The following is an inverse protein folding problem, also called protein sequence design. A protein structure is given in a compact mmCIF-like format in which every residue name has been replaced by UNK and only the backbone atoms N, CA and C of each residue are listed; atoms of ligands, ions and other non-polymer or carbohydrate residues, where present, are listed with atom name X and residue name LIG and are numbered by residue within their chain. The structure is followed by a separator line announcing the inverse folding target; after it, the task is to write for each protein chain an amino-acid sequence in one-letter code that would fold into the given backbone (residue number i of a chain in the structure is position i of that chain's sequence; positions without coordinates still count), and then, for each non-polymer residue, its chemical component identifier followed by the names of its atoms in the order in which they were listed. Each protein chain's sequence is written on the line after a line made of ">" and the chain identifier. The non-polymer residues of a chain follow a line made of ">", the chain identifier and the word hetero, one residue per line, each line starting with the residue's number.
data_IF_709404762900
#
_entry.id   IF_709404762900
#
_cell.length_a   1.000
_cell.length_b   1.000
_cell.length_c   1.000
_cell.angle_alpha   90.00
_cell.angle_beta   90.00
_cell.angle_gamma   90.00
#
_symmetry.space_group_name_H-M   'P 1'
#
loop_
_entity.id
_entity.type
_entity.pdbx_description
1 polymer ?
#
# COMPACT_ATOMS: atom_id res chain seq x y z
N UNK A 1 5.71 -9.25 -10.46
CA UNK A 1 5.18 -8.12 -10.00
C UNK A 1 5.79 -6.42 -10.70
N UNK A 2 7.31 -6.52 -10.88
CA UNK A 2 7.70 -5.50 -12.10
C UNK A 2 6.31 -4.64 -13.07
N UNK A 3 6.28 -5.69 -13.63
CA UNK A 3 4.94 -5.28 -14.92
C UNK A 3 3.79 -4.79 -13.83
N UNK A 4 3.58 -5.39 -13.07
CA UNK A 4 2.40 -4.84 -12.46
C UNK A 4 2.19 -3.82 -12.04
N UNK A 5 3.39 -3.11 -11.17
CA UNK A 5 3.87 -1.66 -10.26
C UNK A 5 4.05 -0.54 -11.89
N UNK A 6 4.99 -1.16 -12.47
CA UNK A 6 4.81 -0.31 -14.06
C UNK A 6 3.19 -0.01 -14.03
N UNK A 7 2.16 -0.84 -14.90
CA UNK A 7 0.89 -0.53 -15.05
C UNK A 7 0.42 0.22 -14.42
N UNK A 8 0.37 0.14 -12.37
CA UNK A 8 -0.23 1.10 -11.71
C UNK A 8 0.23 2.16 -11.69
N UNK A 9 1.24 2.86 -11.85
CA UNK A 9 1.90 3.80 -12.12
C UNK A 9 1.82 4.68 -13.06
N UNK A 10 1.40 3.93 -14.65
CA UNK A 10 0.79 4.15 -15.66
C UNK A 10 -0.44 4.96 -15.56
N UNK A 11 -1.27 4.16 -14.74
CA UNK A 11 -2.85 4.00 -14.35
C UNK A 11 -2.87 5.85 -13.47
N UNK A 12 -2.24 5.12 -12.19
CA UNK A 12 -2.06 6.33 -11.45
C UNK A 12 -1.45 7.83 -11.67
N UNK A 13 -0.30 7.74 -12.70
CA UNK A 13 -0.21 9.11 -13.90
C UNK A 13 -1.40 9.81 -14.30
N UNK A 14 -1.96 8.88 -15.45
CA UNK A 14 -3.09 9.23 -16.22
C UNK A 14 -3.92 9.71 -14.92
N UNK A 15 -4.60 9.16 -14.26
CA UNK A 15 -5.91 9.30 -13.28
C UNK A 15 -5.29 10.82 -12.54
N UNK A 16 -4.25 11.41 -12.00
CA UNK A 16 -3.74 12.41 -11.80
C UNK A 16 -3.74 14.02 -12.97
N UNK A 17 -4.13 13.65 -13.86
CA UNK A 17 -3.68 14.12 -15.69
C UNK A 17 -2.31 14.61 -15.59
N UNK A 18 -1.27 13.76 -15.61
CA UNK A 18 -0.06 13.87 -16.01
C UNK A 18 0.25 12.94 -17.19
N UNK A 19 1.20 13.05 -17.34
CA UNK A 19 1.83 12.11 -18.75
C UNK A 19 2.12 10.89 -18.39
N UNK A 20 1.65 9.78 -19.06
CA UNK A 20 1.56 8.00 -18.62
C UNK A 20 2.89 7.76 -18.10
N UNK A 21 3.99 8.03 -17.99
CA UNK A 21 5.08 7.55 -17.85
C UNK A 21 5.79 8.13 -16.71
N UNK A 22 5.06 9.26 -16.43
CA UNK A 22 5.22 10.61 -15.35
C UNK A 22 5.92 10.08 -14.08
N UNK A 23 5.10 9.06 -13.44
CA UNK A 23 5.50 8.42 -12.29
C UNK A 23 6.53 8.00 -12.24
N UNK A 24 6.37 6.54 -13.24
CA UNK A 24 7.69 5.73 -13.57
C UNK A 24 8.89 6.45 -13.62
N UNK A 25 9.13 7.05 -14.22
CA UNK A 25 10.55 8.29 -14.67
C UNK A 25 10.79 8.66 -13.02
N UNK A 26 9.88 9.71 -12.36
CA UNK A 26 9.83 10.14 -11.54
C UNK A 26 10.47 9.17 -10.46
N UNK A 27 10.31 7.87 -10.13
CA UNK A 27 11.09 6.85 -9.36
C UNK A 27 11.77 5.85 -10.23
N UNK A 28 12.64 6.73 -10.55
CA UNK A 28 13.99 5.43 -11.06
C UNK A 28 13.48 4.93 -12.17
N UNK A 29 12.69 4.97 -12.91
CA UNK A 29 12.45 4.29 -14.27
C UNK A 29 12.57 2.81 -14.70
N UNK A 30 13.65 2.06 -15.42
CA UNK A 30 14.08 0.83 -15.32
C UNK A 30 15.14 0.56 -14.03
N UNK A 31 15.51 1.32 -13.62
CA UNK A 31 16.23 0.97 -12.11
C UNK A 31 15.30 1.18 -10.68
N UNK A 32 14.29 0.98 -11.03
CA UNK A 32 13.81 0.86 -9.67
C UNK A 32 13.72 -0.18 -9.15
N UNK A 33 14.77 0.00 -7.67
CA UNK A 33 14.48 -1.32 -6.95
C UNK A 33 13.08 -1.89 -6.38
N UNK A 34 12.99 -3.65 -6.25
CA UNK A 34 12.22 -3.59 -5.76
C UNK A 34 12.52 -4.72 -4.32
N UNK A 35 11.57 -4.46 -3.43
CA UNK A 35 11.82 -5.41 -2.58
C UNK A 35 10.95 -6.53 -1.99
N UNK A 36 11.24 -7.65 -2.08
CA UNK A 36 9.96 -8.85 -1.31
C UNK A 36 10.35 -8.96 0.13
N UNK A 37 9.28 -8.98 0.98
CA UNK A 37 9.21 -9.52 2.42
C UNK A 37 8.03 -10.61 2.35
N UNK A 38 8.43 -11.55 3.44
CA UNK A 38 7.67 -12.07 3.97
C UNK A 38 7.42 -12.10 5.13
N UNK A 39 6.01 -12.08 5.66
CA UNK A 39 5.63 -11.83 7.16
C UNK A 39 5.35 -12.90 7.61
N UNK A 40 5.27 -13.60 8.45
CA UNK A 40 4.42 -14.52 9.57
C UNK A 40 4.05 -13.89 11.01
N UNK A 41 3.31 -14.42 11.15
CA UNK A 41 2.21 -13.74 12.65
C UNK A 41 1.82 -14.99 12.88
N UNK A 42 2.37 -15.43 14.02
CA UNK A 42 1.84 -16.77 14.64
C UNK A 42 0.74 -16.54 15.23
N UNK A 43 -0.17 -17.86 15.92
CA UNK A 43 -1.38 -17.66 16.70
C UNK A 43 -1.08 -16.81 17.99
N UNK A 44 -1.55 -15.98 18.24
CA UNK A 44 -1.25 -15.20 19.60
C UNK A 44 -2.54 -15.38 20.45
N UNK A 45 -1.59 -16.08 21.51
CA UNK A 45 -2.39 -16.39 23.10
C UNK A 45 -3.05 -15.38 23.71
N UNK A 46 -3.21 -13.95 23.28
CA UNK A 46 -3.83 -12.80 23.36
C UNK A 46 -4.00 -12.00 22.78
N UNK A 47 -4.60 -11.85 22.04
CA UNK A 47 -4.59 -11.31 20.61
C UNK A 47 -5.46 -9.72 21.16
N UNK A 48 -6.31 -10.10 22.31
CA UNK A 48 -6.97 -8.42 22.34
C UNK A 48 -6.03 -7.36 23.13
N UNK A 49 -4.45 -7.81 23.38
CA UNK A 49 -3.56 -7.21 24.42
C UNK A 49 -2.20 -6.79 22.68
N UNK A 50 -2.18 -7.87 21.45
CA UNK A 50 -1.38 -7.54 20.78
C UNK A 50 -1.51 -6.98 19.55
N UNK A 51 -0.78 -6.06 19.18
CA UNK A 51 -0.71 -5.77 17.86
C UNK A 51 0.16 -6.51 16.93
N UNK A 52 0.10 -7.28 15.83
CA UNK A 52 0.80 -8.04 15.01
C UNK A 52 2.00 -6.76 14.34
N UNK A 53 1.39 -5.83 13.95
CA UNK A 53 2.10 -4.55 13.69
C UNK A 53 1.68 -3.04 13.83
N UNK A 54 2.52 -2.45 14.56
CA UNK A 54 2.03 -0.72 14.66
C UNK A 54 1.37 -0.32 13.96
N UNK A 55 0.77 0.79 13.83
CA UNK A 55 0.30 1.69 13.06
C UNK A 55 1.45 2.48 12.14
N UNK A 56 1.75 2.36 10.71
CA UNK A 56 2.28 3.40 9.91
C UNK A 56 1.92 3.43 8.70
N UNK A 57 2.61 4.32 8.28
CA UNK A 57 2.84 5.07 6.76
C UNK A 57 3.73 3.57 5.94
N UNK A 58 3.52 3.43 4.71
CA UNK A 58 4.40 2.45 3.68
C UNK A 58 5.70 3.39 3.10
N UNK A 59 6.89 3.69 3.47
CA UNK A 59 7.73 4.88 2.92
C UNK A 59 7.68 4.50 1.46
N UNK A 60 7.52 3.82 0.68
CA UNK A 60 8.05 3.54 -0.72
C UNK A 60 6.92 4.26 -1.65
N UNK A 61 6.80 3.63 -2.89
CA UNK A 61 5.99 4.40 -4.17
C UNK A 61 5.01 3.57 -4.07
N UNK A 62 4.94 2.01 -4.10
CA UNK A 62 3.47 1.23 -4.16
C UNK A 62 4.05 -0.17 -3.08
N UNK A 63 3.63 -0.70 -2.86
CA UNK A 63 3.68 -1.72 -1.75
C UNK A 63 2.25 -2.51 -2.27
N UNK A 64 2.48 -3.80 -2.48
CA UNK A 64 1.56 -5.01 -3.09
C UNK A 64 1.67 -5.92 -2.13
N UNK A 65 0.29 -6.04 -1.70
CA UNK A 65 0.35 -7.02 -0.48
C UNK A 65 -0.50 -8.60 -0.61
N UNK A 66 0.48 -9.70 -0.77
CA UNK A 66 -0.58 -10.82 -0.79
C UNK A 66 -1.20 -11.13 0.54
N UNK A 67 -1.92 -10.96 1.10
CA UNK A 67 -2.22 -11.37 2.27
C UNK A 67 -2.73 -13.02 1.90
N UNK A 68 -3.25 -13.36 3.30
CA UNK A 68 -3.90 -14.71 4.05
C UNK A 68 -5.77 -14.75 3.23
N UNK A 69 -5.62 -15.32 2.52
CA UNK A 69 -7.61 -15.38 2.64
C UNK A 69 -8.57 -15.40 3.86
N UNK A 70 -7.72 -16.00 5.31
CA UNK A 70 -8.66 -16.16 6.10
C UNK A 70 -8.47 -15.73 6.95
N UNK A 71 -7.28 -14.69 6.83
CA UNK A 71 -7.26 -13.58 8.43
C UNK A 71 -6.97 -12.54 8.01
N UNK A 72 -7.74 -12.14 8.62
CA UNK A 72 -8.50 -10.15 8.55
C UNK A 72 -7.65 -9.55 9.24
N UNK A 73 -6.25 -9.30 9.12
CA UNK A 73 -5.34 -8.19 10.08
C UNK A 73 -5.06 -7.28 9.33
N UNK A 74 -5.16 -6.99 8.36
CA UNK A 74 -4.91 -5.44 7.80
C UNK A 74 -6.01 -4.45 7.94
N UNK A 75 -6.13 -3.41 8.81
CA UNK A 75 -6.83 -2.43 8.80
C UNK A 75 -5.93 -0.93 8.09
N UNK A 76 -6.92 -0.21 7.78
CA UNK A 76 -6.32 1.34 6.85
C UNK A 76 -7.08 2.28 7.77
N UNK A 77 -6.78 3.25 7.93
CA UNK A 77 -6.79 4.56 8.48
C UNK A 77 -7.48 5.62 7.67
N UNK A 78 -8.54 6.07 7.40
CA UNK A 78 -9.77 6.69 6.94
C UNK A 78 -9.24 8.02 7.41
N UNK A 79 -9.38 8.84 6.57
CA UNK A 79 -9.03 10.38 6.82
C UNK A 79 -9.81 11.33 8.14
N UNK A 80 -10.84 10.73 8.31
CA UNK A 80 -11.88 10.94 9.76
C UNK A 80 -11.06 10.13 11.14
N UNK A 81 -10.23 9.45 10.76
CA UNK A 81 -9.38 9.03 11.94
C UNK A 81 -10.14 7.35 12.23
N UNK A 82 -11.06 6.75 11.51
CA UNK A 82 -11.62 5.58 11.57
C UNK A 82 -10.60 4.65 11.20
N UNK A 83 -10.59 3.43 12.06
CA UNK A 83 -9.79 2.34 11.31
C UNK A 83 -10.90 1.41 10.68
N UNK A 84 -10.55 1.01 9.22
CA UNK A 84 -11.41 0.07 8.42
C UNK A 84 -10.32 -1.49 8.23
N UNK A 85 -11.36 -2.52 8.73
CA UNK A 85 -10.69 -3.71 8.18
C UNK A 85 -10.45 -3.95 6.84
N UNK A 86 -9.73 -4.05 5.97
CA UNK A 86 -9.95 -4.63 4.67
C UNK A 86 -9.90 -5.90 4.46
N UNK A 87 -10.93 -6.30 3.60
CA UNK A 87 -11.20 -7.50 3.41
C UNK A 87 -10.61 -8.18 2.66
N UNK A 88 -9.60 -9.29 3.06
CA UNK A 88 -9.27 -10.01 2.06
C UNK A 88 -9.89 -11.00 0.49
N UNK A 89 -9.32 -10.51 -0.75
CA UNK A 89 -9.94 -11.15 -1.74
C UNK A 89 -8.95 -12.30 -2.12
N UNK A 90 -10.23 -13.61 -2.24
CA UNK A 90 -8.80 -14.55 -2.93
C UNK A 90 -8.37 -14.32 -4.06
N UNK A 91 -7.14 -14.45 -4.38
CA UNK A 91 -6.54 -14.06 -5.73
C UNK A 91 -6.65 -12.78 -6.35
N UNK A 92 -6.25 -12.41 -5.22
CA UNK A 92 -6.37 -10.83 -5.44
C UNK A 92 -4.92 -10.16 -4.50
N UNK A 93 -4.61 -9.39 -5.17
CA UNK A 93 -3.58 -8.30 -4.44
C UNK A 93 -4.25 -6.70 -3.76
N UNK A 94 -3.73 -6.83 -2.54
CA UNK A 94 -3.84 -5.17 -1.78
C UNK A 94 -2.92 -4.00 -2.66
N UNK A 95 -2.69 -2.95 -2.63
CA UNK A 95 -2.12 -1.94 -3.36
C UNK A 95 -2.08 -0.80 -2.66
N UNK A 96 -1.29 -0.73 -1.81
CA UNK A 96 -0.96 0.89 -1.27
C UNK A 96 0.04 1.74 -2.00
N UNK A 97 -0.88 2.73 -2.16
CA UNK A 97 0.23 3.68 -2.44
C UNK A 97 0.79 4.48 -1.63
N UNK A 98 2.38 4.49 -1.34
CA UNK A 98 3.35 4.97 -0.45
C UNK A 98 3.39 6.48 -0.54
N UNK A 99 3.96 6.98 1.02
CA UNK A 99 4.44 8.21 1.41
C UNK A 99 5.29 9.17 -0.01
N UNK A 100 5.94 8.03 -0.93
CA UNK A 100 6.65 9.25 -1.96
C UNK A 100 5.81 9.54 -3.25
N UNK A 101 4.83 8.44 -3.84
CA UNK A 101 3.96 9.42 -4.40
C UNK A 101 2.93 10.31 -3.68
N UNK A 102 2.41 9.73 -2.53
CA UNK A 102 1.88 11.29 -1.56
C UNK A 102 2.15 12.22 -1.56
N UNK A 103 3.57 12.71 -1.63
CA UNK A 103 4.47 13.90 -1.53
C UNK A 103 4.97 14.20 -2.72
N UNK A 104 4.86 13.30 -3.52
CA UNK A 104 4.81 13.87 -5.22
C UNK A 104 3.44 14.76 -5.55
N UNK A 105 2.16 14.58 -5.13
CA UNK A 105 1.49 14.81 -5.62
C UNK A 105 0.40 15.43 -4.60
N UNK A 106 0.81 15.60 -3.42
CA UNK A 106 0.05 16.56 -2.41
C UNK A 106 -0.45 18.03 -2.61
N UNK A 107 0.31 18.55 -3.86
CA UNK A 107 0.10 19.66 -4.26
C UNK A 107 -1.19 19.55 -5.82
N UNK A 108 -1.65 18.17 -5.97
CA UNK A 108 -2.21 18.11 -7.25
C UNK A 108 -3.96 17.42 -7.07
N UNK A 109 -3.88 16.82 -5.87
CA UNK A 109 -4.64 15.96 -5.20
C UNK A 109 -4.79 15.67 -4.10
N UNK A 110 -5.66 15.33 -3.28
CA UNK A 110 -5.88 15.22 -2.06
C UNK A 110 -5.62 13.79 -2.13
N UNK A 111 -4.67 13.01 -1.82
CA UNK A 111 -4.87 11.32 -1.69
C UNK A 111 -4.88 11.25 -0.28
N UNK A 112 -5.85 9.87 -0.12
CA UNK A 112 -6.68 9.29 1.06
C UNK A 112 -4.84 8.86 1.72
N UNK A 113 -4.73 9.14 2.92
CA UNK A 113 -3.16 8.72 3.61
C UNK A 113 -4.14 7.44 4.04
N UNK A 114 -3.82 6.50 3.94
CA UNK A 114 -3.69 4.62 4.16
C UNK A 114 -2.53 4.56 5.19
N UNK A 115 -2.76 5.00 6.64
CA UNK A 115 -2.32 4.37 7.42
C UNK A 115 -2.61 2.99 8.00
N UNK A 116 -1.73 1.58 7.88
CA UNK A 116 -2.22 0.46 7.85
C UNK A 116 -1.38 -0.18 9.34
N UNK A 117 -2.55 -1.68 9.86
CA UNK A 117 -1.84 -1.77 11.06
C UNK A 117 -2.36 -3.43 10.75
N UNK A 118 -1.38 -4.45 11.17
CA UNK A 118 -1.96 -5.39 11.19
C UNK A 118 -2.21 -5.89 12.69
N UNK A 119 -3.50 -7.20 12.98
CA UNK A 119 -3.84 -7.44 13.95
C UNK A 119 -3.93 -8.77 14.72
#
# INVERSE_FOLDING_TARGET
>A
MVRLCELLMRVLSVSLGLEEAHLQRAFGGAGCGATLRANYYPRCPQPDLTLGLSAHSDPGVLTVLLADEHVRGLQVRRAAGEWVTVQPVRDAFIVNVGDQVQVHIINRAPLLLLSAIAR
#
